data_IF_363017783208
#
_entry.id   IF_363017783208
#
_cell.length_a   1.000
_cell.length_b   1.000
_cell.length_c   1.000
_cell.angle_alpha   90.00
_cell.angle_beta   90.00
_cell.angle_gamma   90.00
#
_symmetry.space_group_name_H-M   'P 1'
#
loop_
_entity.id
_entity.type
_entity.pdbx_description
1 polymer ?
#
# COMPACT_ATOMS: atom_id res chain seq x y z
N UNK A 1 16.12 -15.14 -1.37
CA UNK A 1 15.38 -14.07 -1.76
C UNK A 1 13.81 -14.77 -1.98
N UNK A 2 12.77 -13.87 -0.88
CA UNK A 2 11.87 -14.32 -1.06
C UNK A 2 10.88 -14.37 -1.59
N UNK A 3 10.03 -15.87 -1.30
CA UNK A 3 9.37 -16.33 -2.61
C UNK A 3 8.30 -15.15 -3.31
N UNK A 4 8.21 -15.41 -4.34
CA UNK A 4 7.45 -14.05 -5.37
C UNK A 4 6.14 -14.39 -4.88
N UNK A 5 5.27 -15.30 -4.53
CA UNK A 5 3.89 -15.63 -4.21
C UNK A 5 3.99 -14.79 -2.99
N UNK A 6 4.29 -15.02 -1.78
CA UNK A 6 4.61 -14.48 -0.71
C UNK A 6 5.30 -12.53 -0.57
N UNK A 7 6.16 -12.35 -1.63
CA UNK A 7 6.21 -10.88 -2.13
C UNK A 7 5.23 -10.51 -2.44
N UNK A 8 4.37 -10.63 -3.08
CA UNK A 8 3.01 -10.03 -3.72
C UNK A 8 2.01 -9.94 -2.19
N UNK A 9 2.12 -11.36 -1.66
CA UNK A 9 0.99 -10.78 -0.59
C UNK A 9 1.62 -9.99 -0.09
N UNK A 10 2.72 -9.68 0.36
CA UNK A 10 3.26 -9.16 1.16
C UNK A 10 3.29 -7.55 0.99
N UNK A 11 3.42 -7.25 -0.52
CA UNK A 11 3.06 -5.84 -0.64
C UNK A 11 1.89 -5.53 -0.90
N UNK A 12 0.94 -6.73 -1.22
CA UNK A 12 -0.70 -6.62 -1.26
C UNK A 12 -1.70 -6.19 0.26
N UNK A 13 -0.25 -6.74 1.40
CA UNK A 13 -0.93 -6.51 2.73
C UNK A 13 -0.57 -4.68 3.03
N UNK A 14 0.70 -4.59 2.71
CA UNK A 14 1.71 -3.42 3.10
C UNK A 14 0.64 -2.39 2.40
N UNK A 15 0.36 -2.49 1.14
CA UNK A 15 -0.59 -1.36 0.55
C UNK A 15 -2.35 -0.86 1.65
N UNK A 16 -2.81 -2.23 1.86
CA UNK A 16 -3.79 -2.16 2.81
C UNK A 16 -3.51 -1.24 4.32
N UNK A 17 -2.42 -1.50 4.75
CA UNK A 17 -1.94 -0.82 6.51
C UNK A 17 -1.37 0.06 5.81
N UNK A 18 -0.92 0.79 4.83
CA UNK A 18 -0.76 1.98 4.53
C UNK A 18 -1.85 3.21 4.49
N UNK A 19 -3.22 2.44 3.31
CA UNK A 19 -4.03 3.18 3.16
C UNK A 19 -4.93 3.23 4.36
N UNK A 20 -4.95 2.31 5.63
CA UNK A 20 -5.95 2.55 6.89
C UNK A 20 -5.42 3.46 7.33
N UNK A 21 -3.52 3.73 7.42
CA UNK A 21 -2.84 5.12 8.28
C UNK A 21 -4.09 6.32 7.79
N UNK A 22 -4.04 5.98 6.38
CA UNK A 22 -5.02 7.53 5.51
C UNK A 22 -6.66 7.59 5.94
N UNK A 23 -7.46 6.30 5.95
CA UNK A 23 -8.29 6.20 6.13
C UNK A 23 -9.02 5.98 7.69
N UNK A 24 -8.27 5.40 8.69
CA UNK A 24 -8.84 5.07 9.59
C UNK A 24 -7.62 5.62 10.86
N UNK A 25 -6.65 6.67 10.75
CA UNK A 25 -5.48 6.57 11.24
C UNK A 25 -4.50 5.91 11.28
N UNK A 26 -3.36 6.69 12.19
CA UNK A 26 -2.37 5.87 12.48
C UNK A 26 -2.70 4.82 13.34
N UNK A 27 -2.87 5.28 14.24
CA UNK A 27 -3.19 4.37 15.47
C UNK A 27 -3.65 2.75 15.39
N UNK A 28 -4.59 2.48 14.15
CA UNK A 28 -5.02 1.07 13.74
C UNK A 28 -3.90 0.55 12.76
N UNK A 29 -3.31 1.57 12.06
CA UNK A 29 -2.02 0.52 11.62
C UNK A 29 -1.02 0.34 12.39
N UNK A 30 -0.60 1.11 13.19
CA UNK A 30 0.53 0.75 13.91
C UNK A 30 -0.01 -0.48 14.60
N UNK A 31 -1.41 -0.43 14.97
CA UNK A 31 -1.89 -1.74 15.90
C UNK A 31 -1.48 -3.13 15.18
N UNK A 32 -1.21 -3.25 13.58
CA UNK A 32 -1.44 -4.30 12.85
C UNK A 32 -0.32 -4.66 12.39
N UNK A 33 0.77 -3.60 12.16
CA UNK A 33 2.10 -4.04 12.70
C UNK A 33 2.88 -4.79 13.81
N UNK A 34 2.45 -4.05 15.19
CA UNK A 34 2.53 -4.60 16.25
C UNK A 34 2.19 -5.70 16.47
N UNK A 35 0.90 -5.97 15.99
CA UNK A 35 0.65 -7.59 15.96
C UNK A 35 1.33 -8.32 15.25
N UNK A 36 1.48 -8.16 13.57
CA UNK A 36 2.58 -9.04 13.01
C UNK A 36 3.61 -9.05 13.18
N UNK A 37 4.53 -8.18 14.35
CA UNK A 37 6.07 -8.26 14.42
C UNK A 37 5.84 -8.68 16.09
N UNK A 38 4.68 -8.89 16.70
CA UNK A 38 5.00 -9.59 18.27
C UNK A 38 5.83 -10.20 18.49
N UNK A 39 6.43 -11.34 17.73
CA UNK A 39 6.95 -12.33 17.98
C UNK A 39 8.20 -12.17 17.39
N UNK A 40 8.93 -11.20 16.89
CA UNK A 40 9.99 -9.89 15.58
C UNK A 40 10.70 -9.42 16.51
N UNK A 41 11.78 -9.48 16.55
CA UNK A 41 13.01 -8.59 17.48
C UNK A 41 12.37 -7.26 17.48
N UNK A 42 13.01 -6.34 18.53
CA UNK A 42 12.80 -5.29 18.63
C UNK A 42 13.00 -4.01 17.51
N UNK A 43 14.04 -4.11 16.59
CA UNK A 43 14.67 -3.25 15.79
C UNK A 43 13.82 -3.56 14.43
N UNK A 44 13.06 -4.84 14.33
CA UNK A 44 12.33 -4.92 13.42
C UNK A 44 11.08 -4.54 13.26
N UNK A 45 10.71 -4.51 14.57
CA UNK A 45 8.99 -4.04 14.74
C UNK A 45 9.27 -2.59 14.78
N UNK A 46 10.73 -1.64 15.01
CA UNK A 46 10.82 -0.19 15.04
C UNK A 46 11.33 -0.24 13.63
N UNK A 47 11.61 -0.73 12.48
CA UNK A 47 12.19 -0.64 11.14
C UNK A 47 10.77 -0.48 10.36
N UNK A 48 9.54 -1.50 10.97
CA UNK A 48 8.34 -1.48 10.14
C UNK A 48 7.24 -0.23 10.87
N UNK A 49 7.72 -0.21 12.25
CA UNK A 49 6.70 1.23 12.24
C UNK A 49 7.87 2.39 11.65
N UNK A 50 8.63 2.72 11.18
CA UNK A 50 9.57 3.30 10.63
C UNK A 50 9.16 3.61 9.21
N UNK A 51 8.96 2.31 8.65
CA UNK A 51 8.65 2.08 7.22
C UNK A 51 7.38 2.91 7.32
N UNK A 52 6.07 2.30 8.15
CA UNK A 52 4.90 2.72 8.38
C UNK A 52 4.89 4.82 8.37
N UNK A 53 5.74 4.93 8.94
CA UNK A 53 5.72 6.53 9.47
C UNK A 53 6.08 7.20 8.19
N UNK A 54 6.50 6.85 7.74
CA UNK A 54 7.28 7.61 6.43
C UNK A 54 6.69 7.08 4.76
N UNK A 55 6.06 5.99 4.75
CA UNK A 55 5.46 5.38 3.72
C UNK A 55 4.17 5.71 2.60
N UNK A 56 3.46 6.61 3.57
CA UNK A 56 1.77 6.76 2.59
C UNK A 56 2.47 7.79 1.44
N UNK A 57 3.55 8.51 1.59
CA UNK A 57 3.68 9.10 0.29
C UNK A 57 5.15 8.70 -0.13
N UNK A 58 5.77 7.65 -0.39
CA UNK A 58 6.45 7.08 -0.64
C UNK A 58 7.08 5.92 -0.85
N UNK A 59 7.08 5.75 -2.34
CA UNK A 59 7.53 3.61 -3.04
C UNK A 59 8.24 3.34 -1.98
N UNK A 60 9.25 3.71 -2.30
CA UNK A 60 10.75 2.73 -1.68
C UNK A 60 10.11 2.16 0.00
N UNK A 61 9.61 3.46 0.25
CA UNK A 61 9.24 3.07 1.88
C UNK A 61 7.80 1.96 1.85
N UNK A 62 7.04 1.79 1.10
CA UNK A 62 6.17 0.77 0.63
C UNK A 62 6.75 -0.51 0.24
N UNK A 63 7.72 -0.17 -0.48
CA UNK A 63 8.53 -1.47 -0.69
C UNK A 63 9.05 -2.20 -0.01
N UNK A 64 10.23 -0.84 0.83
CA UNK A 64 10.68 -1.89 2.71
C UNK A 64 9.92 -2.29 3.43
N UNK A 65 8.54 -2.23 3.12
CA UNK A 65 7.48 -2.55 4.53
C UNK A 65 7.24 -3.76 4.08
N UNK A 66 6.75 -4.03 2.38
CA UNK A 66 6.70 -4.88 1.89
C UNK A 66 7.20 -6.42 1.97
N UNK A 67 9.03 -5.75 2.17
CA UNK A 67 10.29 -6.46 1.98
C UNK A 67 10.35 -6.89 3.55
N UNK A 68 10.36 -6.32 4.53
CA UNK A 68 10.18 -6.36 6.03
C UNK A 68 9.16 -8.02 6.43
N UNK A 69 7.53 -7.22 5.19
CA UNK A 69 6.63 -8.48 6.06
C UNK A 69 6.88 -9.74 5.13
N UNK A 70 7.37 -9.57 4.37
CA UNK A 70 7.36 -11.27 3.33
C UNK A 70 8.78 -11.91 4.24
N UNK A 71 10.00 -11.14 5.02
CA UNK A 71 10.79 -11.73 5.36
C UNK A 71 9.98 -12.12 6.85
N UNK A 72 9.17 -11.49 7.36
CA UNK A 72 9.08 -12.15 8.09
C UNK A 72 7.69 -13.25 8.31
N UNK A 73 7.08 -13.54 7.31
CA UNK A 73 6.27 -14.43 6.68
C UNK A 73 7.13 -15.62 6.48
N UNK A 74 8.06 -15.98 6.30
CA UNK A 74 9.02 -16.74 5.95
C UNK A 74 9.70 -17.56 7.02
N UNK A 75 10.05 -16.46 8.03
CA UNK A 75 10.69 -17.34 9.40
C UNK A 75 9.09 -17.52 10.23
N UNK A 76 7.62 -16.81 9.27
CA UNK A 76 6.82 -17.27 10.54
C UNK A 76 5.54 -17.69 9.32
N UNK A 77 5.39 -18.83 9.25
CA UNK A 77 4.35 -19.40 7.73
C UNK A 77 2.98 -18.92 8.79
N UNK A 78 2.50 -18.73 9.81
CA UNK A 78 1.30 -18.50 10.41
C UNK A 78 0.88 -16.93 10.50
N UNK A 79 2.00 -15.91 9.64
CA UNK A 79 2.62 -14.55 9.59
C UNK A 79 1.49 -14.61 8.53
N UNK A 80 1.86 -15.39 6.99
CA UNK A 80 1.24 -15.12 5.70
C UNK A 80 -0.35 -15.38 5.71
N UNK A 81 -1.02 -16.44 6.46
CA UNK A 81 -2.23 -16.14 6.83
C UNK A 81 -3.14 -14.66 7.14
N UNK A 82 -2.40 -14.00 8.07
CA UNK A 82 -2.88 -12.50 8.16
C UNK A 82 -2.53 -11.87 7.30
N UNK A 83 -1.06 -11.91 6.45
CA UNK A 83 -0.91 -10.92 5.21
C UNK A 83 -2.06 -11.23 3.95
N UNK A 84 -2.44 -12.77 3.47
CA UNK A 84 -3.33 -13.08 2.44
C UNK A 84 -4.32 -12.68 3.29
N UNK A 85 -4.87 -12.31 4.35
CA UNK A 85 -6.27 -11.33 5.10
C UNK A 85 -6.03 -10.02 4.71
N UNK A 86 -5.24 -9.36 5.36
CA UNK A 86 -5.09 -8.02 4.64
C UNK A 86 -4.63 -7.80 3.19
N UNK A 87 -4.15 -8.40 2.79
CA UNK A 87 -4.12 -8.54 0.99
C UNK A 87 -5.66 -8.73 0.55
N UNK A 88 -6.47 -9.57 0.77
CA UNK A 88 -7.91 -9.41 0.29
C UNK A 88 -8.73 -8.37 0.40
N UNK A 89 -8.52 -7.73 1.53
CA UNK A 89 -8.83 -6.40 1.93
C UNK A 89 -8.98 -5.56 1.24
N UNK A 90 -8.00 -5.55 0.02
CA UNK A 90 -7.88 -4.93 -1.02
C UNK A 90 -8.83 -4.98 -2.40
N UNK A 91 -9.71 -5.55 -2.05
CA UNK A 91 -10.98 -6.20 -2.90
C UNK A 91 -12.00 -5.36 -3.41
N UNK A 92 -11.97 -4.05 -2.53
CA UNK A 92 -12.71 -2.95 -2.82
C UNK A 92 -11.72 -1.70 -3.27
N UNK A 93 -10.76 -2.10 -4.05
CA UNK A 93 -10.44 -1.03 -4.77
C UNK A 93 -10.72 -0.79 -5.97
N UNK A 94 -11.34 0.34 -6.16
CA UNK A 94 -12.46 0.28 -7.19
C UNK A 94 -11.28 0.45 -8.57
N UNK A 95 -11.20 -0.16 -9.30
CA UNK A 95 -10.03 0.12 -10.68
C UNK A 95 -9.65 1.60 -10.83
N UNK A 96 -8.62 1.84 -10.82
CA UNK A 96 -7.94 3.00 -10.67
C UNK A 96 -8.22 3.25 -12.48
N UNK A 97 -9.15 4.29 -12.56
CA UNK A 97 -9.45 4.31 -13.76
C UNK A 97 -8.14 5.30 -14.38
N UNK A 98 -7.64 4.72 -15.49
CA UNK A 98 -6.30 5.38 -15.62
C UNK A 98 -7.19 6.68 -16.86
N UNK A 99 -7.75 8.08 -16.27
CA UNK A 99 -7.67 9.06 -17.36
C UNK A 99 -6.46 9.78 -17.53
N UNK A 100 -6.90 9.36 -19.10
CA UNK A 100 -5.68 10.06 -20.06
C UNK A 100 -6.51 10.87 -20.53
N UNK A 101 -6.16 12.16 -19.87
CA UNK A 101 -6.02 13.45 -20.60
C UNK A 101 -5.33 13.91 -22.13
N UNK A 102 -5.96 14.00 -22.95
CA UNK A 102 -5.16 14.33 -24.29
C UNK A 102 -5.25 15.91 -24.84
N UNK A 103 -4.55 16.98 -24.60
CA UNK A 103 -5.27 17.99 -24.79
C UNK A 103 -4.10 19.49 -24.58
N UNK A 104 -3.76 20.49 -24.89
CA UNK A 104 -2.56 20.92 -24.31
C UNK A 104 -3.35 22.58 -23.58
N UNK A 105 -4.21 21.61 -22.53
CA UNK A 105 -4.94 22.81 -21.80
C UNK A 105 -4.17 22.99 -20.21
N UNK A 106 -4.03 24.56 -20.11
CA UNK A 106 -2.95 24.99 -19.05
C UNK A 106 -4.19 25.27 -18.13
N UNK A 107 -3.96 24.64 -16.70
CA UNK A 107 -4.51 24.86 -15.23
C UNK A 107 -3.98 26.35 -14.85
N UNK A 108 -5.02 26.74 -14.66
CA UNK A 108 -4.59 28.08 -13.92
C UNK A 108 -5.92 28.81 -12.96
N UNK A 109 -5.01 28.69 -12.12
CA UNK A 109 -6.58 29.48 -10.88
C UNK A 109 -8.24 28.24 -10.50
N UNK A 110 -7.76 27.36 -10.87
CA UNK A 110 -8.60 25.77 -11.02
C UNK A 110 -10.00 26.27 -12.26
N UNK A 111 -9.36 26.82 -13.55
CA UNK A 111 -9.91 27.06 -14.44
C UNK A 111 -9.32 26.48 -15.46
N UNK A 112 -9.44 25.97 -16.47
CA UNK A 112 -9.05 25.31 -17.87
C UNK A 112 -9.20 26.37 -19.12
N UNK A 113 -7.94 26.62 -19.38
CA UNK A 113 -7.73 27.35 -20.62
C UNK A 113 -7.49 26.52 -21.86
N UNK A 114 -8.17 26.32 -22.86
CA UNK A 114 -8.00 25.23 -23.59
C UNK A 114 -8.42 24.24 -23.93
N UNK A 115 -8.57 23.52 -24.89
CA UNK A 115 -9.05 22.13 -25.01
C UNK A 115 -8.74 21.00 -24.61
N UNK A 116 -8.87 20.70 -23.34
CA UNK A 116 -9.09 19.82 -22.36
C UNK A 116 -10.10 18.86 -23.01
N UNK A 117 -9.78 17.36 -23.59
CA UNK A 117 -10.71 15.94 -23.80
C UNK A 117 -10.74 15.06 -22.32
N UNK A 118 -11.15 15.21 -21.85
CA UNK A 118 -11.28 13.90 -20.82
C UNK A 118 -11.96 12.89 -21.69
N UNK A 119 -11.02 11.78 -21.36
CA UNK A 119 -11.64 10.53 -21.82
C UNK A 119 -11.70 9.33 -20.87
N UNK A 120 -13.06 8.82 -20.43
CA UNK A 120 -13.60 7.98 -19.52
C UNK A 120 -13.22 6.66 -20.89
N UNK A 121 -12.55 5.71 -20.53
CA UNK A 121 -12.07 4.22 -20.72
C UNK A 121 -13.16 3.53 -20.24
N UNK A 122 -14.46 3.70 -19.99
CA UNK A 122 -15.58 2.87 -19.46
C UNK A 122 -16.05 1.47 -19.93
N UNK A 123 -14.83 0.36 -19.54
CA UNK A 123 -15.13 -0.82 -19.95
C UNK A 123 -16.55 -1.33 -19.02
N UNK A 124 -17.45 -1.41 -19.35
CA UNK A 124 -18.80 -2.46 -18.73
C UNK A 124 -18.22 -4.14 -18.84
#
# INVERSE_FOLDING_TARGET
MPDPEVLAIATGAAATILADTVRLGWGRARTIVDRLFRHGTEDERDAAVGALSRGVADDHLRIALASLLAAQAERRPEVLAELRSLAATRSAVPAVQVQRNEGAGTFIAGDVIGGLTINHDGSR
#
